data_IF_127350412103
#
_entry.id   IF_127350412103
#
_cell.length_a   1.000
_cell.length_b   1.000
_cell.length_c   1.000
_cell.angle_alpha   90.00
_cell.angle_beta   90.00
_cell.angle_gamma   90.00
#
_symmetry.space_group_name_H-M   'P 1'
#
loop_
_entity.id
_entity.type
_entity.pdbx_description
1 polymer ?
#
# COMPACT_ATOMS: atom_id res chain seq x y z
N UNK A 1 23.60 15.70 -73.41
CA UNK A 1 25.35 16.23 -73.14
C UNK A 1 25.77 16.35 -71.62
N UNK A 2 26.19 15.68 -70.91
CA UNK A 2 26.87 14.51 -70.76
C UNK A 2 27.06 13.67 -69.92
N UNK A 3 27.61 12.31 -70.08
CA UNK A 3 27.75 11.23 -68.63
C UNK A 3 29.40 11.25 -68.49
N UNK A 4 29.65 11.32 -67.06
CA UNK A 4 30.54 10.45 -66.45
C UNK A 4 30.23 10.37 -64.92
N UNK A 5 30.28 8.52 -64.44
CA UNK A 5 30.76 7.48 -64.03
C UNK A 5 31.82 7.55 -63.09
N UNK A 6 30.87 6.72 -61.70
CA UNK A 6 31.80 6.04 -61.21
C UNK A 6 33.61 6.55 -60.51
N UNK A 7 33.34 6.74 -58.90
CA UNK A 7 33.83 5.59 -58.30
C UNK A 7 33.62 5.03 -57.09
N UNK A 8 33.49 3.34 -57.03
CA UNK A 8 33.45 2.68 -55.43
C UNK A 8 35.09 2.39 -54.76
N UNK A 9 34.89 2.84 -53.50
CA UNK A 9 36.25 2.46 -52.68
C UNK A 9 34.99 2.01 -51.18
N UNK A 10 35.33 0.82 -50.83
CA UNK A 10 34.98 0.51 -49.73
C UNK A 10 35.91 -0.01 -48.85
N UNK A 11 35.56 0.35 -47.56
CA UNK A 11 36.05 -0.29 -46.39
C UNK A 11 35.58 -0.17 -45.14
N UNK A 12 35.97 -1.77 -44.46
CA UNK A 12 34.40 -2.10 -43.59
C UNK A 12 34.95 -1.54 -41.97
N UNK A 13 33.74 -1.94 -41.10
CA UNK A 13 34.13 -2.24 -39.61
C UNK A 13 33.24 -1.96 -38.93
N UNK A 14 32.07 -2.50 -38.39
CA UNK A 14 31.46 -1.70 -36.93
C UNK A 14 30.05 -2.53 -37.12
N UNK A 15 29.94 -3.16 -35.82
CA UNK A 15 28.37 -3.65 -35.73
C UNK A 15 27.81 -3.03 -34.64
N UNK A 16 26.83 -3.47 -34.12
CA UNK A 16 25.41 -3.66 -33.12
C UNK A 16 24.89 -2.16 -32.98
N UNK A 17 23.86 -1.88 -32.69
CA UNK A 17 22.47 -2.65 -32.33
C UNK A 17 21.36 -1.44 -32.06
N UNK A 18 20.33 -2.41 -32.25
CA UNK A 18 19.22 -1.72 -31.62
C UNK A 18 18.61 -0.41 -31.05
N UNK A 19 18.66 0.95 -31.07
CA UNK A 19 17.87 1.66 -30.25
C UNK A 19 16.48 1.33 -29.74
N UNK A 20 16.53 1.21 -28.90
CA UNK A 20 15.04 1.00 -27.85
C UNK A 20 15.13 2.92 -26.97
N UNK A 21 14.23 3.70 -27.37
CA UNK A 21 13.82 5.06 -26.64
C UNK A 21 12.67 3.83 -25.97
N UNK A 22 12.74 3.52 -25.00
CA UNK A 22 11.74 3.73 -23.47
C UNK A 22 12.01 4.81 -22.88
N UNK A 23 11.29 5.77 -22.68
CA UNK A 23 11.31 6.65 -21.44
C UNK A 23 10.89 6.05 -20.13
N UNK A 24 11.45 6.79 -18.87
CA UNK A 24 11.42 6.13 -17.64
C UNK A 24 10.12 6.86 -17.00
N UNK A 25 9.67 5.49 -16.75
CA UNK A 25 7.95 5.76 -15.81
C UNK A 25 8.65 5.86 -14.44
N UNK A 26 8.50 6.86 -13.90
CA UNK A 26 8.52 7.02 -12.71
C UNK A 26 8.57 6.10 -11.57
N UNK A 27 9.41 6.02 -10.59
CA UNK A 27 8.89 4.85 -9.48
C UNK A 27 8.53 5.70 -8.17
N UNK A 28 6.86 5.26 -8.32
CA UNK A 28 6.72 5.15 -7.01
C UNK A 28 7.65 4.38 -5.77
N UNK A 29 8.35 5.78 -4.99
CA UNK A 29 9.38 5.45 -3.86
C UNK A 29 8.43 5.27 -2.38
N UNK A 30 8.12 4.20 -2.87
CA UNK A 30 7.78 3.39 -1.37
C UNK A 30 8.79 3.51 -0.50
N UNK A 31 8.74 4.73 0.39
CA UNK A 31 9.87 5.02 1.56
C UNK A 31 10.14 4.06 2.34
N UNK A 32 11.43 3.52 2.43
CA UNK A 32 11.11 2.46 3.33
C UNK A 32 11.42 2.87 4.93
N UNK A 33 10.01 2.09 5.36
CA UNK A 33 9.90 2.30 7.48
C UNK A 33 11.07 1.42 7.41
N UNK A 34 12.50 1.82 7.79
CA UNK A 34 13.55 0.91 8.51
C UNK A 34 13.75 2.23 9.41
N UNK A 35 12.82 1.80 10.82
CA UNK A 35 14.21 1.73 12.22
C UNK A 35 13.47 0.40 12.34
N UNK A 36 14.37 -0.57 13.45
CA UNK A 36 14.60 -1.62 14.03
C UNK A 36 13.67 -1.33 15.69
N UNK A 37 12.16 -2.16 15.71
CA UNK A 37 11.93 -2.46 16.79
C UNK A 37 11.46 -4.09 16.93
N UNK A 38 12.32 -4.52 17.40
CA UNK A 38 11.71 -6.25 18.01
C UNK A 38 10.74 -6.11 18.97
N UNK A 39 9.70 -6.36 18.16
CA UNK A 39 8.28 -6.34 18.50
C UNK A 39 8.61 -7.20 19.92
N UNK A 40 8.48 -6.61 21.11
CA UNK A 40 8.69 -7.15 22.03
C UNK A 40 7.41 -7.41 22.73
N UNK A 41 7.14 -9.07 22.63
CA UNK A 41 6.39 -9.94 22.56
C UNK A 41 6.50 -10.00 24.20
N UNK A 42 5.32 -9.32 24.97
CA UNK A 42 5.29 -9.60 26.25
C UNK A 42 4.44 -10.29 26.75
N UNK A 43 4.59 -11.91 26.89
CA UNK A 43 3.71 -12.72 27.24
C UNK A 43 2.87 -12.87 28.39
N UNK A 44 1.56 -12.29 28.38
CA UNK A 44 0.78 -12.27 29.53
C UNK A 44 -0.09 -13.59 29.64
N UNK A 45 -0.13 -14.28 30.87
CA UNK A 45 -0.84 -15.70 31.23
C UNK A 45 -2.08 -16.55 30.84
N UNK A 46 -2.65 -16.35 29.53
CA UNK A 46 -3.30 -16.91 28.59
C UNK A 46 -2.67 -17.83 27.43
N UNK A 47 -3.10 -19.03 27.40
CA UNK A 47 -1.79 -19.64 26.01
C UNK A 47 -2.42 -19.04 24.42
N UNK A 48 -3.19 -17.95 24.12
CA UNK A 48 -3.36 -17.38 22.56
C UNK A 48 -3.61 -16.09 23.03
N UNK A 49 -3.51 -15.22 24.13
CA UNK A 49 -3.37 -13.54 23.69
C UNK A 49 -2.27 -13.30 23.82
N UNK A 50 -1.59 -12.22 22.93
CA UNK A 50 -0.15 -12.06 22.62
C UNK A 50 -0.42 -10.30 22.75
N UNK A 51 0.32 -9.52 23.72
CA UNK A 51 -0.05 -7.86 23.28
C UNK A 51 1.16 -7.67 22.12
N UNK A 52 0.96 -6.88 21.58
CA UNK A 52 2.21 -5.98 20.52
C UNK A 52 2.33 -4.35 20.81
N UNK A 53 3.61 -4.30 21.11
CA UNK A 53 4.14 -2.72 21.79
C UNK A 53 3.59 -1.97 19.92
N UNK A 54 2.93 -1.21 19.89
CA UNK A 54 2.46 -0.50 18.82
C UNK A 54 3.55 0.84 18.89
N UNK A 55 3.74 1.25 17.68
CA UNK A 55 4.00 2.70 17.97
C UNK A 55 3.12 3.50 17.82
N UNK A 56 3.66 5.12 19.08
CA UNK A 56 2.26 5.96 19.52
C UNK A 56 1.83 4.99 20.31
N UNK A 57 1.60 3.95 20.89
CA UNK A 57 0.56 3.25 21.81
C UNK A 57 0.13 4.34 23.13
N UNK A 58 1.55 4.75 23.91
CA UNK A 58 0.93 6.01 24.66
C UNK A 58 -0.21 6.97 23.74
N UNK A 59 -0.50 7.08 23.23
CA UNK A 59 -1.62 8.19 22.78
C UNK A 59 -3.17 7.08 22.90
N UNK A 60 -3.57 5.70 23.73
CA UNK A 60 -4.50 5.20 24.10
C UNK A 60 -5.34 6.51 24.62
N UNK A 61 -6.26 6.20 24.23
CA UNK A 61 -7.85 7.07 24.49
C UNK A 61 -7.43 8.48 23.90
N UNK A 62 -6.39 8.84 23.25
CA UNK A 62 -6.07 10.54 23.02
C UNK A 62 -5.95 10.08 21.22
N UNK A 63 -5.78 11.53 21.04
CA UNK A 63 -5.59 12.42 19.76
C UNK A 63 -4.22 12.37 19.25
N UNK A 64 -3.94 12.40 17.73
CA UNK A 64 -2.47 12.21 17.49
C UNK A 64 -2.11 14.36 17.39
N UNK A 65 -0.94 14.36 17.94
CA UNK A 65 -1.23 15.98 18.34
C UNK A 65 -1.47 16.71 16.88
N UNK A 66 -0.51 16.66 15.98
CA UNK A 66 -0.93 16.69 14.26
C UNK A 66 -1.63 16.75 13.64
N UNK A 67 -2.12 14.66 13.55
CA UNK A 67 -3.35 14.95 12.10
C UNK A 67 -4.40 14.15 13.15
N UNK A 68 -4.78 14.46 14.65
CA UNK A 68 -6.14 14.37 15.03
C UNK A 68 -6.74 12.74 15.15
N UNK A 69 -5.81 12.41 14.33
CA UNK A 69 -6.21 10.71 14.85
C UNK A 69 -6.27 10.23 15.89
N UNK A 70 -7.80 9.65 15.96
CA UNK A 70 -7.27 8.58 17.65
C UNK A 70 -6.95 7.59 17.47
N UNK A 71 -6.25 6.83 18.77
CA UNK A 71 -5.45 6.26 19.33
C UNK A 71 -6.51 5.41 20.02
N UNK A 72 -6.63 3.82 19.50
CA UNK A 72 -7.52 3.06 20.15
C UNK A 72 -6.91 1.57 20.54
N UNK A 73 -7.50 0.93 21.93
CA UNK A 73 -6.87 -0.13 22.42
C UNK A 73 -8.31 -1.13 21.45
N UNK A 74 -7.71 -2.31 20.72
CA UNK A 74 -8.34 -2.89 19.81
C UNK A 74 -7.74 -4.25 20.15
N UNK A 75 -8.33 -5.62 20.16
CA UNK A 75 -8.07 -6.93 20.02
C UNK A 75 -8.57 -7.69 18.81
N UNK A 76 -7.59 -8.47 18.12
CA UNK A 76 -7.78 -8.43 16.94
C UNK A 76 -7.52 -10.04 16.62
N UNK A 77 -8.57 -10.91 16.25
CA UNK A 77 -8.21 -12.65 15.64
C UNK A 77 -7.49 -12.47 14.92
N UNK A 78 -6.53 -13.21 15.01
CA UNK A 78 -5.59 -13.69 13.37
C UNK A 78 -6.08 -15.05 13.04
N UNK A 79 -5.87 -15.16 12.21
CA UNK A 79 -6.21 -16.56 11.49
C UNK A 79 -5.89 -17.54 11.91
N UNK A 80 -4.67 -17.57 13.08
CA UNK A 80 -4.85 -19.11 13.71
C UNK A 80 -5.26 -19.36 14.99
N UNK A 81 -6.46 -18.53 15.31
CA UNK A 81 -7.29 -18.10 15.91
C UNK A 81 -6.42 -17.83 17.25
N UNK A 82 -5.23 -17.09 17.49
CA UNK A 82 -4.98 -16.30 18.44
C UNK A 82 -5.34 -14.73 18.41
N UNK A 83 -5.23 -14.08 20.04
CA UNK A 83 -5.94 -12.93 19.74
C UNK A 83 -4.79 -12.03 19.75
N UNK A 84 -4.68 -10.74 19.33
CA UNK A 84 -3.27 -9.85 19.51
C UNK A 84 -4.27 -8.74 19.96
N UNK A 85 -3.61 -7.70 21.27
CA UNK A 85 -4.34 -6.55 21.31
C UNK A 85 -3.22 -5.50 21.08
N UNK A 86 -3.39 -4.73 20.82
CA UNK A 86 -2.65 -3.22 20.63
C UNK A 86 -3.19 -2.10 20.79
N UNK A 87 -2.61 -0.98 19.89
CA UNK A 87 -2.86 0.26 20.12
C UNK A 87 -2.83 0.67 18.73
N UNK A 88 -3.89 1.04 18.02
CA UNK A 88 -4.43 1.48 16.58
C UNK A 88 -4.41 2.50 16.24
N UNK A 89 -4.14 3.71 15.61
CA UNK A 89 -4.68 4.37 15.08
C UNK A 89 -6.54 4.60 14.32
N UNK A 90 -7.43 5.46 14.14
CA UNK A 90 -8.95 5.23 13.52
C UNK A 90 -8.78 6.11 12.42
N UNK A 91 -8.39 5.98 11.45
CA UNK A 91 -8.43 6.25 10.36
C UNK A 91 -9.81 6.69 9.70
N UNK A 92 -10.31 7.89 9.11
CA UNK A 92 -10.90 7.91 8.23
C UNK A 92 -11.02 7.19 6.87
N UNK A 93 -11.56 5.88 6.95
CA UNK A 93 -11.24 5.65 5.31
C UNK A 93 -12.74 5.79 4.51
N UNK A 94 -12.55 5.80 3.15
CA UNK A 94 -13.30 6.17 2.30
C UNK A 94 -13.88 4.77 1.48
N UNK A 95 -13.28 3.68 1.90
CA UNK A 95 -13.28 3.06 1.18
C UNK A 95 -12.40 1.18 1.86
N UNK A 96 -13.11 0.50 2.24
CA UNK A 96 -12.30 -0.66 3.06
C UNK A 96 -12.58 -1.74 1.86
N UNK A 97 -11.41 -2.34 1.79
CA UNK A 97 -11.29 -3.90 0.28
C UNK A 97 -10.82 -4.70 1.51
N UNK A 98 -11.79 -5.88 1.12
CA UNK A 98 -11.26 -6.86 2.09
C UNK A 98 -10.24 -7.87 1.04
N UNK A 99 -9.24 -8.38 1.48
CA UNK A 99 -8.31 -9.43 0.85
C UNK A 99 -9.24 -10.81 1.29
N UNK A 100 -9.08 -11.75 0.42
CA UNK A 100 -9.12 -13.28 1.12
C UNK A 100 -7.52 -13.76 1.86
N UNK A 101 -7.64 -14.82 2.33
CA UNK A 101 -6.59 -15.24 3.43
C UNK A 101 -5.62 -15.43 2.77
N UNK A 102 -5.77 -16.65 1.76
CA UNK A 102 -4.50 -16.58 0.40
C UNK A 102 -3.94 -15.49 -0.15
N UNK A 103 -4.40 -14.42 0.34
CA UNK A 103 -3.68 -12.87 -0.43
C UNK A 103 -2.81 -12.08 0.50
N UNK A 104 -3.30 -12.66 1.95
CA UNK A 104 -2.31 -11.86 3.07
C UNK A 104 -1.06 -12.11 3.13
N UNK A 105 -0.23 -12.87 2.66
CA UNK A 105 1.08 -12.84 2.44
C UNK A 105 2.09 -12.68 1.05
N UNK A 106 0.83 -11.89 0.24
CA UNK A 106 1.58 -11.45 -1.20
C UNK A 106 1.76 -10.29 -1.02
N UNK A 107 2.90 -9.57 -1.93
CA UNK A 107 3.26 -8.54 -2.24
C UNK A 107 2.15 -6.89 -2.05
N UNK A 108 2.63 -5.84 -1.66
CA UNK A 108 2.08 -5.03 -1.52
C UNK A 108 0.97 -4.17 -2.80
N UNK A 109 2.23 -4.61 -3.77
CA UNK A 109 1.70 -4.30 -5.32
C UNK A 109 0.60 -5.20 -5.75
N UNK A 110 0.56 -6.32 -5.19
CA UNK A 110 -0.91 -7.28 -5.63
C UNK A 110 -1.64 -7.72 -4.74
N UNK A 111 -1.94 -6.92 -3.61
CA UNK A 111 -3.16 -6.64 -2.38
C UNK A 111 -3.24 -5.26 -2.97
N UNK A 112 -2.63 -4.22 -3.30
CA UNK A 112 -3.56 -3.27 -3.55
C UNK A 112 -3.94 -2.97 -4.94
N UNK A 113 -3.71 -4.42 -5.44
CA UNK A 113 -3.87 -4.31 -7.25
C UNK A 113 -5.60 -4.66 -7.10
N UNK A 114 -5.74 -6.03 -5.77
CA UNK A 114 -6.61 -6.26 -5.36
C UNK A 114 -7.86 -5.08 -5.11
N UNK A 115 -7.35 -4.61 -3.99
CA UNK A 115 -8.47 -3.37 -3.32
C UNK A 115 -8.79 -2.44 -4.25
N UNK A 116 -8.30 -1.98 -5.59
CA UNK A 116 -8.24 -1.16 -6.89
C UNK A 116 -9.53 -1.81 -7.64
N UNK A 117 -8.89 -3.14 -7.46
CA UNK A 117 -10.66 -3.70 -8.75
C UNK A 117 -11.68 -3.43 -7.45
N UNK A 118 -11.20 -4.08 -6.24
CA UNK A 118 -12.58 -3.71 -5.55
C UNK A 118 -13.51 -2.20 -5.45
N UNK A 119 -12.80 -1.17 -5.13
CA UNK A 119 -12.56 0.08 -5.16
C UNK A 119 -13.48 0.69 -6.82
N UNK A 120 -12.68 -0.02 -7.83
CA UNK A 120 -13.52 0.01 -8.73
C UNK A 120 -14.66 -0.24 -9.08
N UNK A 121 -15.09 -1.89 -9.03
CA UNK A 121 -16.60 -2.41 -8.62
C UNK A 121 -17.39 -1.85 -8.34
N UNK A 122 -17.01 -1.08 -6.88
CA UNK A 122 -17.68 -0.52 -6.14
C UNK A 122 -18.63 1.16 -6.37
N UNK A 123 -17.01 1.41 -7.23
CA UNK A 123 -17.42 2.94 -7.77
C UNK A 123 -18.28 2.64 -8.88
N UNK A 124 -18.27 1.34 -9.69
CA UNK A 124 -19.57 0.97 -10.74
C UNK A 124 -20.68 1.23 -10.42
N UNK A 125 -21.04 0.64 -8.82
CA UNK A 125 -21.98 0.10 -8.39
C UNK A 125 -22.48 0.77 -7.61
N UNK A 126 -22.23 1.28 -7.00
CA UNK A 126 -22.44 2.40 -5.47
C UNK A 126 -22.52 4.25 -5.86
N UNK A 127 -23.61 4.81 -6.33
CA UNK A 127 -23.36 6.44 -6.68
C UNK A 127 -22.89 6.71 -5.21
N UNK A 128 -23.54 6.32 -4.20
CA UNK A 128 -22.70 7.04 -2.79
C UNK A 128 -20.86 6.94 -3.06
N UNK A 129 -20.37 5.85 -3.31
CA UNK A 129 -19.16 5.89 -2.80
C UNK A 129 -18.17 6.30 -3.77
N UNK A 130 -18.56 6.45 -5.59
CA UNK A 130 -18.54 7.17 -6.69
C UNK A 130 -18.59 9.10 -6.13
N UNK A 131 -19.30 9.06 -5.39
CA UNK A 131 -19.80 10.75 -5.23
C UNK A 131 -18.86 11.28 -4.67
N UNK A 132 -17.57 10.47 -3.49
CA UNK A 132 -16.78 10.55 -2.64
C UNK A 132 -15.38 11.16 -3.59
N UNK A 133 -15.04 11.32 -5.00
CA UNK A 133 -14.22 10.84 -5.81
C UNK A 133 -14.14 12.20 -7.03
N UNK A 134 -13.05 13.27 -6.77
CA UNK A 134 -13.53 14.04 -8.16
C UNK A 134 -13.25 13.23 -9.61
N UNK A 135 -13.62 14.12 -10.74
CA UNK A 135 -13.66 13.15 -11.87
C UNK A 135 -12.25 12.26 -12.65
N UNK A 136 -10.98 13.45 -12.32
CA UNK A 136 -9.72 13.02 -11.97
C UNK A 136 -9.04 11.47 -11.37
N UNK A 137 -9.80 11.48 -9.88
CA UNK A 137 -9.64 10.19 -9.57
C UNK A 137 -10.67 8.70 -9.93
N UNK A 138 -12.00 9.26 -10.59
CA UNK A 138 -12.62 8.25 -11.14
C UNK A 138 -12.01 7.59 -12.36
N UNK A 139 -11.20 8.55 -12.85
CA UNK A 139 -10.51 8.24 -14.08
C UNK A 139 -9.13 6.96 -13.80
N UNK A 140 -8.43 7.42 -12.82
CA UNK A 140 -7.29 6.24 -11.91
C UNK A 140 -8.37 5.12 -11.57
N UNK A 141 -9.26 5.56 -10.74
CA UNK A 141 -9.91 3.97 -10.39
C UNK A 141 -10.38 3.36 -11.60
N UNK A 142 -10.60 3.81 -12.23
CA UNK A 142 -10.93 3.53 -13.82
C UNK A 142 -10.21 2.72 -14.72
N UNK A 143 -9.08 3.16 -14.27
CA UNK A 143 -7.80 2.56 -14.79
C UNK A 143 -6.92 1.57 -14.03
N UNK A 144 -7.57 0.83 -12.66
CA UNK A 144 -6.85 0.16 -11.90
C UNK A 144 -6.03 0.94 -10.83
N UNK A 145 -5.77 2.17 -10.95
CA UNK A 145 -5.22 2.97 -9.93
C UNK A 145 -5.08 3.57 -8.93
N UNK A 146 -4.38 3.35 -7.47
CA UNK A 146 -5.19 4.05 -6.41
C UNK A 146 -5.73 5.59 -6.80
N UNK A 147 -6.82 6.36 -6.42
CA UNK A 147 -6.44 7.37 -6.48
C UNK A 147 -5.82 9.01 -5.81
N UNK A 148 -5.03 9.47 -6.47
CA UNK A 148 -4.67 10.25 -6.19
C UNK A 148 -4.74 10.89 -4.90
N UNK A 149 -3.63 11.30 -3.68
CA UNK A 149 -3.96 12.01 -2.38
C UNK A 149 -4.84 10.91 -1.37
N UNK A 150 -4.69 9.44 -1.93
CA UNK A 150 -4.82 8.32 -1.64
C UNK A 150 -4.07 7.03 -0.91
N UNK A 151 -3.69 6.65 -0.19
CA UNK A 151 -3.09 5.32 -0.29
C UNK A 151 -3.62 4.05 0.54
N UNK A 152 -3.41 2.92 0.22
CA UNK A 152 -3.80 1.52 1.05
C UNK A 152 -2.89 1.56 1.93
N UNK A 153 -3.85 1.35 3.43
CA UNK A 153 -3.46 1.23 4.32
C UNK A 153 -3.79 -0.07 5.16
N UNK A 154 -3.09 -0.99 5.31
CA UNK A 154 -3.25 -2.26 6.38
C UNK A 154 -4.02 -2.24 7.59
N UNK A 155 -5.08 -2.43 7.88
CA UNK A 155 -5.69 -2.05 9.07
C UNK A 155 -5.15 -3.04 10.10
N UNK A 156 -5.51 -2.63 11.33
CA UNK A 156 -5.11 -3.83 12.31
C UNK A 156 -5.88 -5.27 12.17
N UNK A 157 -7.20 -5.01 11.24
CA UNK A 157 -8.05 -6.13 11.19
C UNK A 157 -7.75 -7.33 9.92
N UNK A 158 -7.21 -8.51 9.65
CA UNK A 158 -6.74 -9.52 8.87
C UNK A 158 -7.69 -8.97 7.30
N UNK A 159 -6.98 -9.04 6.49
CA UNK A 159 -7.48 -8.52 5.20
C UNK A 159 -7.82 -7.13 5.24
N UNK A 160 -7.84 -6.22 5.92
CA UNK A 160 -8.64 -5.53 5.96
C UNK A 160 -7.64 -4.23 4.77
N UNK A 161 -8.17 -3.67 4.13
CA UNK A 161 -6.88 -2.86 3.10
C UNK A 161 -8.45 -1.18 3.59
N UNK A 162 -7.54 -0.16 3.80
CA UNK A 162 -7.99 1.18 3.77
C UNK A 162 -7.91 2.09 3.29
N UNK A 163 -8.98 2.87 2.52
CA UNK A 163 -8.17 3.56 1.25
C UNK A 163 -8.33 5.83 2.55
N UNK A 164 -7.06 5.91 2.71
CA UNK A 164 -7.03 6.65 3.43
C UNK A 164 -6.01 8.11 3.00
N UNK A 165 -6.09 9.50 3.69
CA UNK A 165 -5.45 10.41 3.07
C UNK A 165 -4.13 10.11 3.17
N UNK A 166 -3.16 10.13 2.12
CA UNK A 166 -1.69 9.89 2.33
C UNK A 166 -1.25 10.82 3.02
N UNK A 167 -1.19 11.86 3.71
CA UNK A 167 -0.46 12.91 4.14
C UNK A 167 -1.15 12.75 5.83
N UNK A 168 -1.86 12.71 6.55
CA UNK A 168 -2.65 11.88 7.59
C UNK A 168 -1.95 10.59 7.55
N UNK A 169 -1.61 9.59 6.74
CA UNK A 169 -1.68 8.52 7.08
C UNK A 169 0.35 8.12 7.43
N UNK A 170 1.50 9.10 6.30
CA UNK A 170 1.98 9.53 6.44
C UNK A 170 2.78 10.26 8.02
N UNK A 171 2.04 11.15 7.96
CA UNK A 171 2.10 11.95 9.66
C UNK A 171 1.59 11.25 10.81
N UNK A 172 0.75 10.45 10.57
CA UNK A 172 0.13 9.59 12.06
C UNK A 172 1.32 8.33 12.58
N UNK A 173 1.72 8.10 11.24
CA UNK A 173 2.81 7.16 11.84
C UNK A 173 2.87 6.03 13.06
N UNK A 174 2.45 5.12 12.44
CA UNK A 174 2.01 3.78 13.44
C UNK A 174 2.34 2.30 12.97
N UNK A 175 1.94 1.39 13.83
CA UNK A 175 2.30 0.11 13.39
C UNK A 175 1.24 -0.41 12.76
N UNK A 176 0.96 -0.70 11.48
CA UNK A 176 -0.16 -1.04 10.76
C UNK A 176 -0.34 -2.66 10.77
N UNK A 177 -1.39 -3.20 10.34
CA UNK A 177 -1.64 -4.93 10.13
C UNK A 177 -0.90 -5.79 9.58
N UNK A 178 0.19 -5.19 8.14
CA UNK A 178 1.07 -5.91 7.41
C UNK A 178 2.11 -6.55 8.85
N UNK A 179 2.20 -6.29 10.10
CA UNK A 179 3.00 -6.46 11.36
C UNK A 179 2.68 -7.23 11.67
N UNK A 180 1.26 -7.61 11.83
CA UNK A 180 0.52 -8.94 12.77
C UNK A 180 -0.04 -9.58 11.67
N UNK A 181 -0.64 -9.66 10.16
CA UNK A 181 -1.17 -10.72 9.24
C UNK A 181 -0.67 -10.63 7.91
N UNK A 182 -0.05 -9.61 7.36
CA UNK A 182 0.42 -9.36 6.21
C UNK A 182 1.50 -9.84 6.05
N UNK A 183 2.32 -10.97 7.03
CA UNK A 183 3.56 -11.25 6.58
C UNK A 183 4.84 -10.54 6.63
N UNK A 184 4.66 -9.43 7.22
CA UNK A 184 5.76 -8.51 7.92
C UNK A 184 6.84 -7.81 6.57
N UNK A 185 7.52 -7.35 6.63
CA UNK A 185 8.35 -6.74 6.10
C UNK A 185 8.95 -7.45 5.03
N UNK A 186 9.12 -8.66 5.14
CA UNK A 186 9.60 -9.90 4.14
C UNK A 186 8.79 -9.80 2.85
N UNK A 187 7.55 -9.03 3.08
CA UNK A 187 6.45 -9.76 2.03
C UNK A 187 6.13 -8.14 1.40
N UNK A 188 6.49 -7.25 2.14
CA UNK A 188 6.43 -5.62 1.37
C UNK A 188 7.06 -5.39 -0.59
#
# INVERSE_FOLDING_TARGET
MSLIASLVSEVRGGKIDEVKETSPLEKQNDMPTTYQSDVELSKKDSENDRYIICRNESLEGDRHPITGIEFEKAVVEIPDGSKVEGVFPKFESLFDAQLDESQYENSDARQFKEANSQLKDAVENNPDIRGQFTEEQLEQIEAGDTPEGYVWHHSENPGTLQLVDTTVHAQTGHTGGRSIWGGGNENR
#
